data_IF_570101037850
#
_entry.id   IF_570101037850
#
_cell.length_a   1.000
_cell.length_b   1.000
_cell.length_c   1.000
_cell.angle_alpha   90.00
_cell.angle_beta   90.00
_cell.angle_gamma   90.00
#
_symmetry.space_group_name_H-M   'P 1'
#
loop_
_entity.id
_entity.type
_entity.pdbx_description
1 polymer ?
#
# COMPACT_ATOMS: atom_id res chain seq x y z
N UNK A 1 13.19 16.11 1.24
CA UNK A 1 12.99 15.43 2.44
C UNK A 1 14.68 14.57 2.66
N UNK A 2 15.05 14.62 3.79
CA UNK A 2 16.67 14.45 3.93
C UNK A 2 16.84 12.79 4.64
N UNK A 3 17.74 12.43 4.50
CA UNK A 3 17.86 10.95 5.02
C UNK A 3 17.30 10.74 6.75
N UNK A 4 17.66 11.91 7.70
CA UNK A 4 17.59 11.67 8.67
C UNK A 4 16.07 11.62 9.03
N UNK A 5 14.85 12.68 8.11
CA UNK A 5 13.84 12.50 8.07
C UNK A 5 12.92 11.55 8.41
N UNK A 6 13.80 11.33 6.26
CA UNK A 6 13.04 9.93 6.09
C UNK A 6 13.18 8.57 7.17
N UNK A 7 14.56 8.04 7.74
CA UNK A 7 14.59 6.92 9.22
C UNK A 7 13.37 7.93 10.15
N UNK A 8 12.79 9.11 10.37
CA UNK A 8 12.04 9.22 11.57
C UNK A 8 10.05 9.05 10.92
N UNK A 9 10.21 9.07 9.70
CA UNK A 9 8.47 9.18 9.02
C UNK A 9 9.09 7.76 8.33
N UNK A 10 9.83 6.43 7.89
CA UNK A 10 9.62 5.58 7.44
C UNK A 10 10.41 4.85 8.01
N UNK A 11 10.76 4.58 9.01
CA UNK A 11 12.14 3.82 9.85
C UNK A 11 11.58 2.55 9.90
N UNK A 12 10.52 1.93 10.40
CA UNK A 12 9.53 0.26 10.38
C UNK A 12 8.31 0.41 9.10
N UNK A 13 8.36 -1.25 8.69
CA UNK A 13 7.55 -1.68 7.83
C UNK A 13 6.27 -1.01 7.98
N UNK A 14 5.75 -1.05 9.53
CA UNK A 14 4.49 -0.39 9.49
C UNK A 14 3.60 1.21 9.31
N UNK A 15 4.71 1.55 9.26
CA UNK A 15 4.85 3.06 9.00
C UNK A 15 4.73 3.29 7.50
N UNK A 16 5.47 2.83 6.93
CA UNK A 16 5.54 2.59 5.43
C UNK A 16 4.16 1.72 5.21
N UNK A 17 3.72 1.07 5.36
CA UNK A 17 2.51 0.33 5.18
C UNK A 17 1.09 1.41 5.56
N UNK A 18 1.11 1.98 6.66
CA UNK A 18 0.19 2.76 7.08
C UNK A 18 0.34 3.94 6.01
N UNK A 19 1.23 4.84 6.00
CA UNK A 19 1.17 5.88 5.02
C UNK A 19 0.86 5.68 3.78
N UNK A 20 1.39 4.26 3.19
CA UNK A 20 1.18 3.82 1.45
C UNK A 20 -0.32 3.36 1.45
N UNK A 21 -1.27 2.79 2.41
CA UNK A 21 -2.92 2.72 2.61
C UNK A 21 -3.52 4.22 2.57
N UNK A 22 -3.10 5.07 3.11
CA UNK A 22 -3.71 6.32 3.59
C UNK A 22 -3.67 6.86 2.00
N UNK A 23 -2.31 6.96 1.30
CA UNK A 23 -2.24 7.33 -0.24
C UNK A 23 -3.26 6.78 -1.42
N UNK A 24 -3.66 4.80 -1.14
CA UNK A 24 -4.05 4.10 -1.49
C UNK A 24 -5.75 4.63 -1.72
N UNK A 25 -6.31 4.96 -0.47
CA UNK A 25 -7.40 5.31 -0.01
C UNK A 25 -7.85 6.66 -0.47
N UNK A 26 -6.97 7.82 -0.74
CA UNK A 26 -7.22 8.84 -1.01
C UNK A 26 -7.43 8.79 -2.83
N UNK A 27 -6.21 7.79 -3.52
CA UNK A 27 -6.52 7.75 -4.98
C UNK A 27 -7.71 7.06 -5.22
N UNK A 28 -8.03 5.61 -4.18
CA UNK A 28 -9.43 4.82 -4.06
C UNK A 28 -8.84 3.66 -5.30
N UNK A 29 -9.50 2.83 -4.55
CA UNK A 29 -9.41 1.18 -5.07
C UNK A 29 -10.44 0.82 -5.62
N UNK A 30 -10.23 0.68 -6.87
CA UNK A 30 -11.59 -0.29 -7.96
C UNK A 30 -11.36 -1.61 -8.19
N UNK A 31 -12.18 -2.48 -7.59
CA UNK A 31 -12.12 -4.00 -8.07
C UNK A 31 -12.11 -4.33 -9.62
N UNK A 32 -11.34 -5.01 -9.73
CA UNK A 32 -11.51 -5.80 -11.51
C UNK A 32 -12.84 -5.94 -11.77
N UNK A 33 -14.00 -6.40 -11.14
CA UNK A 33 -15.07 -6.22 -11.23
C UNK A 33 -15.90 -5.05 -11.81
N UNK A 34 -15.51 -3.54 -11.45
CA UNK A 34 -15.56 -2.21 -11.32
C UNK A 34 -15.93 -1.54 -9.98
N UNK A 35 -16.52 -2.73 -9.10
CA UNK A 35 -16.91 -1.96 -8.23
C UNK A 35 -15.76 -1.22 -7.14
N UNK A 36 -16.03 -0.13 -6.70
CA UNK A 36 -15.66 1.11 -5.50
C UNK A 36 -15.41 0.59 -3.82
N UNK A 37 -16.71 0.48 -3.32
CA UNK A 37 -16.42 -0.13 -2.30
C UNK A 37 -16.12 -1.38 -2.01
N UNK A 38 -15.27 -1.36 -0.51
CA UNK A 38 -14.45 -2.12 -0.54
C UNK A 38 -14.54 -2.45 1.40
N UNK A 39 -14.67 -3.59 2.34
CA UNK A 39 -13.95 -3.62 3.31
C UNK A 39 -12.69 -3.52 3.33
N UNK A 40 -12.33 -2.86 4.62
CA UNK A 40 -10.87 -3.12 4.74
C UNK A 40 -10.47 -3.94 5.78
N UNK A 41 -9.71 -5.38 5.67
CA UNK A 41 -9.07 -6.38 6.60
C UNK A 41 -7.75 -5.95 7.12
N UNK A 42 -7.80 -5.11 8.26
CA UNK A 42 -6.57 -5.22 8.78
C UNK A 42 -5.71 -6.34 9.01
N UNK A 43 -5.81 -7.28 9.56
CA UNK A 43 -4.98 -8.40 9.63
C UNK A 43 -4.14 -8.96 8.43
N UNK A 44 -4.36 -9.01 7.48
CA UNK A 44 -3.91 -9.28 5.53
C UNK A 44 -3.61 -8.39 5.34
N UNK A 45 -3.81 -6.77 5.42
CA UNK A 45 -3.60 -5.68 4.50
C UNK A 45 -4.15 -5.88 2.93
N UNK A 46 -5.23 -6.06 3.13
CA UNK A 46 -6.35 -6.04 2.08
C UNK A 46 -7.65 -6.00 2.18
N UNK A 47 -7.90 -5.44 1.07
CA UNK A 47 -9.62 -4.43 0.74
C UNK A 47 -10.33 -5.85 0.14
N UNK A 48 -11.47 -6.04 0.60
CA UNK A 48 -12.68 -7.12 -0.17
C UNK A 48 -13.52 -5.99 -0.63
N UNK A 49 -13.71 -6.27 -1.90
CA UNK A 49 -14.91 -5.74 -2.47
C UNK A 49 -16.09 -6.44 -1.97
N UNK A 50 -17.05 -5.73 -1.69
CA UNK A 50 -18.18 -5.30 -1.09
C UNK A 50 -19.53 -6.30 -2.17
N UNK A 51 -19.31 -6.23 -3.44
CA UNK A 51 -19.74 -6.59 -4.33
C UNK A 51 -19.85 -8.52 -4.85
N UNK A 52 -18.13 -8.46 -5.44
CA UNK A 52 -18.00 -9.94 -5.84
C UNK A 52 -17.09 -10.78 -4.92
N UNK A 53 -16.72 -9.81 -3.47
CA UNK A 53 -15.61 -10.78 -2.71
C UNK A 53 -14.25 -11.16 -2.99
N UNK A 54 -14.13 -10.10 -3.52
CA UNK A 54 -12.88 -10.70 -4.53
C UNK A 54 -11.63 -9.69 -3.60
N UNK A 55 -10.74 -9.89 -2.94
CA UNK A 55 -9.94 -9.79 -2.13
C UNK A 55 -8.37 -8.92 -3.05
N UNK A 56 -8.48 -7.78 -2.82
CA UNK A 56 -7.12 -7.00 -3.51
C UNK A 56 -5.73 -6.67 -2.39
N UNK A 57 -5.05 -6.62 -2.28
CA UNK A 57 -3.86 -6.80 -1.15
C UNK A 57 -3.35 -5.68 -1.95
N UNK A 58 -2.88 -4.84 -0.39
CA UNK A 58 -2.47 -3.25 -0.76
C UNK A 58 -1.68 -2.86 -2.19
N UNK A 59 -0.77 -3.73 -2.16
CA UNK A 59 0.34 -3.62 -3.70
C UNK A 59 -0.22 -4.04 -4.68
N UNK A 60 -1.71 -4.41 -4.61
CA UNK A 60 -2.45 -4.98 -6.01
C UNK A 60 -2.71 -3.57 -6.88
N UNK A 61 -2.19 -3.61 -8.07
CA UNK A 61 -2.34 -2.54 -9.28
C UNK A 61 -1.21 -1.44 -9.40
N UNK A 62 0.00 -1.65 -7.95
CA UNK A 62 1.12 -0.59 -8.11
C UNK A 62 2.30 -1.23 -8.67
N UNK A 63 3.31 -0.09 -8.92
CA UNK A 63 4.79 -1.01 -9.23
C UNK A 63 4.84 -1.86 -8.49
N UNK A 64 4.63 -2.48 -7.06
CA UNK A 64 5.04 -3.36 -6.03
C UNK A 64 4.30 -4.40 -6.18
N UNK A 65 3.37 -4.87 -7.18
CA UNK A 65 2.47 -6.25 -7.31
C UNK A 65 3.95 -6.94 -7.78
N UNK A 66 2.99 -7.97 -7.09
CA UNK A 66 3.57 -9.18 -7.18
C UNK A 66 5.38 -9.37 -6.69
N UNK A 67 5.33 -7.85 -6.18
CA UNK A 67 7.16 -8.24 -5.31
C UNK A 67 7.20 -8.91 -4.14
N UNK A 68 7.47 -9.41 -3.60
CA UNK A 68 8.31 -10.00 -2.01
C UNK A 68 8.91 -9.12 -1.41
N UNK A 69 9.45 -8.12 -1.94
CA UNK A 69 10.43 -6.90 -0.90
C UNK A 69 9.42 -6.44 -0.31
N UNK A 70 9.31 -6.21 1.15
CA UNK A 70 8.92 -5.00 2.03
C UNK A 70 8.12 -3.71 1.32
N UNK A 71 7.28 -3.02 2.31
CA UNK A 71 7.27 -1.90 1.94
C UNK A 71 8.52 -0.86 2.03
N UNK A 72 9.42 -1.18 3.42
CA UNK A 72 10.70 -0.41 4.02
C UNK A 72 11.17 -0.38 2.94
N UNK A 73 11.76 -1.65 1.98
CA UNK A 73 12.56 -1.51 1.15
C UNK A 73 12.26 -0.55 -0.18
N UNK A 74 10.73 -0.58 -0.70
CA UNK A 74 10.11 0.09 -1.94
C UNK A 74 10.66 1.51 -1.66
N UNK A 75 10.09 1.97 0.06
CA UNK A 75 10.32 3.54 0.29
C UNK A 75 11.94 3.99 0.41
N UNK A 76 12.80 3.18 0.51
CA UNK A 76 13.89 3.26 0.71
C UNK A 76 15.09 3.63 -1.28
N UNK A 77 14.21 2.48 -1.50
CA UNK A 77 14.48 2.55 -3.63
C UNK A 77 13.93 3.42 -3.91
N UNK A 78 12.72 4.02 -3.48
CA UNK A 78 12.20 5.59 -4.04
C UNK A 78 12.71 6.71 -3.70
N UNK A 79 13.13 6.69 -2.01
CA UNK A 79 14.05 7.96 -1.90
C UNK A 79 15.55 7.98 -2.27
N UNK A 80 16.34 6.77 -2.12
CA UNK A 80 17.34 6.87 -3.10
C UNK A 80 17.53 7.15 -4.75
N UNK A 81 16.33 6.63 -5.69
CA UNK A 81 16.52 7.30 -6.70
C UNK A 81 15.43 8.89 -7.13
N UNK A 82 15.52 9.57 -5.59
CA UNK A 82 14.81 11.08 -5.64
C UNK A 82 16.15 11.75 -5.64
#
# INVERSE_FOLDING_TARGET
MNIFSFTTHFGREEDCRIHFKEQRDKIGVVCKCGHKEHFWIKSIWSYECKKCRKRISLKSGTIMQNSNLSFLIWYKTMFLMS
#
